data_IF_765230053504
#
_entry.id   IF_765230053504
#
_cell.length_a   1.000
_cell.length_b   1.000
_cell.length_c   1.000
_cell.angle_alpha   90.00
_cell.angle_beta   90.00
_cell.angle_gamma   90.00
#
_symmetry.space_group_name_H-M   'P 1'
#
loop_
_entity.id
_entity.type
_entity.pdbx_description
1 polymer ?
#
# COMPACT_ATOMS: atom_id res chain seq x y z
N UNK A 1 12.05 -4.75 10.74
CA UNK A 1 11.89 -3.74 10.09
C UNK A 1 10.30 -3.29 9.71
N UNK A 2 9.74 -3.81 8.73
CA UNK A 2 8.11 -3.58 8.28
C UNK A 2 7.27 -3.44 9.83
N UNK A 3 7.44 -4.28 10.75
CA UNK A 3 6.52 -4.15 12.29
C UNK A 3 6.94 -2.86 12.63
N UNK A 4 8.64 -2.22 12.20
CA UNK A 4 8.94 -1.02 13.79
C UNK A 4 8.55 0.13 12.78
N UNK A 5 8.79 -0.10 11.19
CA UNK A 5 8.38 1.25 10.60
C UNK A 5 6.50 1.48 10.23
N UNK A 6 5.75 0.47 10.70
CA UNK A 6 4.64 0.74 10.51
C UNK A 6 3.84 0.21 12.31
N UNK A 7 4.18 1.28 13.02
CA UNK A 7 3.39 0.93 14.18
C UNK A 7 1.85 1.85 14.47
N UNK A 8 1.09 1.38 15.55
CA UNK A 8 0.17 2.46 15.36
C UNK A 8 -0.47 3.59 15.20
N UNK A 9 0.60 4.34 16.19
CA UNK A 9 0.79 5.64 16.18
C UNK A 9 1.29 6.14 14.22
N UNK A 10 2.70 5.64 13.97
CA UNK A 10 2.97 6.19 12.35
C UNK A 10 2.02 5.31 11.75
N UNK A 11 0.98 4.15 11.36
CA UNK A 11 0.13 4.50 10.94
C UNK A 11 -1.37 5.52 10.94
N UNK A 12 -1.54 5.67 11.86
CA UNK A 12 -2.70 6.43 11.91
C UNK A 12 -2.23 8.10 11.04
N UNK A 13 -0.98 8.76 11.66
CA UNK A 13 -0.17 9.39 11.14
C UNK A 13 -0.62 9.66 9.51
N UNK A 14 -0.19 8.17 9.21
CA UNK A 14 -0.25 8.51 7.58
C UNK A 14 -1.56 8.46 7.17
N UNK A 15 -2.85 7.83 7.51
CA UNK A 15 -3.61 8.04 7.41
C UNK A 15 -4.78 9.48 7.24
N UNK A 16 -4.41 10.13 8.87
CA UNK A 16 -4.47 11.39 9.21
C UNK A 16 -4.09 12.30 8.47
N UNK A 17 -2.92 12.18 7.94
CA UNK A 17 -2.10 13.33 7.11
C UNK A 17 -2.02 13.21 5.78
N UNK A 18 -0.94 12.40 5.96
CA UNK A 18 -0.54 11.87 4.60
C UNK A 18 -1.41 11.77 3.39
N UNK A 19 -2.09 10.81 3.74
CA UNK A 19 -3.61 10.18 3.09
C UNK A 19 -5.21 10.97 2.95
N UNK A 20 -5.11 11.58 4.10
CA UNK A 20 -6.31 12.12 3.85
C UNK A 20 -6.50 13.44 3.00
N UNK A 21 -5.21 13.89 2.65
CA UNK A 21 -5.11 14.93 2.31
C UNK A 21 -4.94 15.29 0.51
N UNK A 22 -5.12 13.96 0.20
CA UNK A 22 -5.19 13.90 -1.22
C UNK A 22 -6.49 12.93 -1.62
N UNK A 23 -6.59 13.88 -2.76
CA UNK A 23 -8.33 12.79 -3.55
C UNK A 23 -7.88 11.57 -4.17
N UNK A 24 -6.95 10.94 -4.49
CA UNK A 24 -6.87 9.62 -4.83
C UNK A 24 -7.32 8.56 -3.02
N UNK A 25 -7.19 9.25 -2.22
CA UNK A 25 -6.80 8.22 -1.00
C UNK A 25 -8.17 8.65 -0.42
N UNK A 26 -8.68 10.16 0.06
CA UNK A 26 -9.53 10.42 0.83
C UNK A 26 -11.20 9.45 1.15
N UNK A 27 -11.75 8.88 -0.21
CA UNK A 27 -12.40 8.20 -0.02
C UNK A 27 -13.06 6.83 0.52
N UNK A 28 -11.58 5.99 0.52
CA UNK A 28 -11.30 5.21 1.03
C UNK A 28 -10.70 5.33 2.81
N UNK A 29 -10.97 6.28 3.52
CA UNK A 29 -10.33 6.05 4.84
C UNK A 29 -11.18 4.93 5.87
N UNK A 30 -12.14 5.44 6.03
CA UNK A 30 -13.17 4.50 6.73
C UNK A 30 -12.86 3.50 6.34
N UNK A 31 -12.64 2.71 5.44
CA UNK A 31 -12.58 1.22 4.96
C UNK A 31 -10.67 0.42 5.39
N UNK A 32 -9.44 1.81 5.18
CA UNK A 32 -8.26 1.84 5.80
C UNK A 32 -8.36 1.62 7.71
N UNK A 33 -9.20 2.49 7.76
CA UNK A 33 -9.20 2.46 9.53
C UNK A 33 -10.09 1.32 10.39
N UNK A 34 -10.81 0.75 9.41
CA UNK A 34 -11.43 -0.95 9.62
C UNK A 34 -9.93 -1.63 9.15
N UNK A 35 -9.61 -1.55 8.14
CA UNK A 35 -8.46 -2.73 7.96
C UNK A 35 -7.56 -2.56 8.97
N UNK A 36 -6.99 -1.53 9.49
CA UNK A 36 -5.87 -1.50 10.46
C UNK A 36 -6.33 -1.62 12.15
N UNK A 37 -7.98 -1.37 12.47
CA UNK A 37 -8.64 -2.01 13.32
C UNK A 37 -8.42 -3.80 13.26
N UNK A 38 -8.87 -4.03 12.50
CA UNK A 38 -8.99 -5.53 12.30
C UNK A 38 -7.24 -5.55 12.47
N UNK A 39 -6.07 -5.83 11.66
CA UNK A 39 -5.11 -5.82 12.42
C UNK A 39 -4.57 -6.06 13.71
N UNK A 40 -4.60 -4.71 14.15
CA UNK A 40 -4.57 -4.43 15.75
C UNK A 40 -5.21 -5.50 16.51
N UNK A 41 -6.83 -5.86 16.50
CA UNK A 41 -7.12 -6.76 16.95
C UNK A 41 -6.94 -8.28 16.54
N UNK A 42 -5.68 -8.04 15.64
CA UNK A 42 -4.94 -10.06 14.90
C UNK A 42 -6.30 -10.58 14.18
N UNK A 43 -7.10 -9.66 14.11
CA UNK A 43 -8.12 -10.30 12.63
C UNK A 43 -7.32 -10.60 11.33
N UNK A 44 -6.73 -10.73 11.30
CA UNK A 44 -5.62 -10.56 9.58
C UNK A 44 -6.18 -11.04 8.43
N UNK A 45 -7.14 -12.05 8.20
CA UNK A 45 -7.88 -12.50 7.29
C UNK A 45 -9.01 -11.17 6.79
N UNK A 46 -9.45 -10.29 7.53
CA UNK A 46 -10.20 -9.96 7.73
C UNK A 46 -9.75 -8.25 7.23
N UNK A 47 -8.37 -8.02 8.32
CA UNK A 47 -7.67 -7.14 7.63
C UNK A 47 -7.36 -6.66 6.08
N UNK A 48 -6.38 -8.09 5.92
CA UNK A 48 -6.39 -8.34 4.45
C UNK A 48 -7.43 -8.05 3.63
N UNK A 49 -8.36 -8.93 3.49
CA UNK A 49 -9.58 -8.61 2.82
C UNK A 49 -10.12 -7.21 2.72
N UNK A 50 -10.24 -6.74 3.93
CA UNK A 50 -10.87 -5.12 3.86
C UNK A 50 -9.41 -3.82 3.04
N UNK A 51 -8.30 -4.39 3.60
CA UNK A 51 -7.50 -3.74 2.37
C UNK A 51 -7.10 -4.01 0.91
N UNK A 52 -7.67 -5.09 0.06
CA UNK A 52 -7.72 -5.23 -1.34
C UNK A 52 -8.25 -4.61 -2.04
N UNK A 53 -10.20 -4.04 -1.16
CA UNK A 53 -10.50 -3.21 -2.32
C UNK A 53 -10.06 -1.45 -2.25
N UNK A 54 -9.38 -1.17 -1.53
CA UNK A 54 -8.66 -0.25 -1.24
C UNK A 54 -7.36 0.26 -2.39
N UNK A 55 -6.70 -0.88 -2.56
CA UNK A 55 -5.80 -0.66 -3.10
C UNK A 55 -6.50 -0.64 -4.84
N UNK A 56 -7.49 -1.82 -5.15
CA UNK A 56 -8.11 -1.80 -6.50
C UNK A 56 -8.84 0.07 -6.72
N UNK A 57 -8.69 0.33 -5.51
CA UNK A 57 -9.37 1.47 -5.51
C UNK A 57 -8.45 2.92 -5.89
N UNK A 58 -7.84 2.90 -5.05
CA UNK A 58 -6.55 3.85 -5.10
C UNK A 58 -5.85 3.87 -6.76
N UNK A 59 -5.54 2.10 -7.09
CA UNK A 59 -5.53 2.21 -8.76
C UNK A 59 -6.60 2.50 -9.58
N UNK A 60 -7.45 2.89 -9.64
CA UNK A 60 -8.52 3.36 -10.38
C UNK A 60 -8.58 4.84 -10.28
N UNK A 61 -8.44 5.52 -8.82
CA UNK A 61 -7.95 7.01 -9.39
C UNK A 61 -6.94 7.54 -9.86
N UNK A 62 -5.67 6.61 -9.25
CA UNK A 62 -4.63 6.67 -10.39
C UNK A 62 -4.76 6.97 -12.01
N UNK A 63 -5.52 5.97 -12.43
CA UNK A 63 -5.70 6.14 -13.83
C UNK A 63 -6.98 7.16 -14.56
N UNK A 64 -7.61 7.65 -13.50
CA UNK A 64 -8.27 8.70 -13.68
C UNK A 64 -7.57 10.01 -13.58
N UNK A 65 -6.39 10.47 -12.79
CA UNK A 65 -5.42 11.31 -12.73
C UNK A 65 -4.44 11.77 -14.00
N UNK A 66 -3.83 10.28 -14.69
CA UNK A 66 -3.65 10.48 -15.45
C UNK A 66 -4.37 10.70 -17.05
N UNK A 67 -5.64 10.79 -17.09
CA UNK A 67 -6.53 11.20 -18.32
C UNK A 67 -6.73 9.54 -19.07
N UNK A 68 -6.85 8.27 -17.92
CA UNK A 68 -6.87 6.79 -18.16
C UNK A 68 -7.94 6.13 -16.97
N UNK A 69 -9.29 6.61 -17.55
CA UNK A 69 -10.46 6.60 -16.80
C UNK A 69 -10.27 4.82 -16.66
N UNK A 70 -9.66 3.75 -16.02
CA UNK A 70 -10.45 2.64 -15.46
C UNK A 70 -11.82 2.15 -15.43
N UNK A 71 -12.10 1.76 -16.17
CA UNK A 71 -13.64 1.12 -16.51
C UNK A 71 -13.53 0.29 -14.66
N UNK A 72 -15.16 -0.35 -14.55
CA UNK A 72 -15.66 -1.30 -13.64
C UNK A 72 -14.83 -2.56 -13.49
N UNK A 73 -13.97 -3.38 -14.26
CA UNK A 73 -12.60 -3.87 -13.67
C UNK A 73 -10.92 -3.55 -14.21
N UNK A 74 -10.69 -3.48 -13.13
CA UNK A 74 -9.10 -3.17 -12.88
C UNK A 74 -8.65 -4.09 -13.79
N UNK A 75 -7.99 -4.26 -15.24
CA UNK A 75 -7.31 -5.24 -15.74
C UNK A 75 -6.21 -4.84 -15.94
N UNK A 76 -4.98 -6.14 -16.06
CA UNK A 76 -3.81 -5.44 -16.11
C UNK A 76 -3.27 -4.31 -17.08
N UNK A 77 -4.09 -4.83 -18.30
CA UNK A 77 -2.98 -3.78 -19.40
C UNK A 77 -3.30 -2.09 -19.30
N UNK A 78 -4.32 -2.01 -18.48
CA UNK A 78 -5.14 -0.76 -17.81
C UNK A 78 -4.06 -0.12 -17.31
N UNK A 79 -4.20 -0.88 -16.33
CA UNK A 79 -2.86 -0.42 -14.58
C UNK A 79 -1.19 -0.46 -15.84
N UNK A 80 -0.85 -1.09 -16.58
CA UNK A 80 0.08 -0.95 -17.27
C UNK A 80 0.50 0.43 -17.79
N UNK A 81 -0.70 0.66 -18.25
CA UNK A 81 -0.79 1.90 -19.06
C UNK A 81 -1.11 3.12 -18.26
N UNK A 82 -1.49 3.09 -17.26
CA UNK A 82 -1.48 3.99 -15.81
C UNK A 82 -0.06 3.95 -15.53
N UNK A 83 0.80 3.00 -15.16
CA UNK A 83 2.21 3.29 -14.98
C UNK A 83 3.33 3.91 -16.11
N UNK A 84 2.56 3.23 -17.14
CA UNK A 84 3.95 3.96 -18.13
C UNK A 84 3.36 5.31 -18.26
N UNK A 85 2.07 6.40 -17.88
CA UNK A 85 1.92 7.55 -18.57
C UNK A 85 2.56 7.91 -17.18
N UNK A 86 2.78 7.68 -15.77
CA UNK A 86 3.56 8.23 -14.94
C UNK A 86 4.32 8.51 -14.95
N UNK A 87 5.38 7.45 -15.28
CA UNK A 87 6.76 7.44 -16.23
C UNK A 87 7.01 8.56 -17.19
N UNK A 88 5.96 8.86 -18.04
CA UNK A 88 6.11 9.33 -19.49
C UNK A 88 6.26 10.86 -18.46
N UNK A 89 5.39 10.88 -17.49
CA UNK A 89 5.39 12.13 -16.63
C UNK A 89 6.29 12.66 -15.98
N UNK A 90 7.07 11.95 -15.68
CA UNK A 90 8.50 11.87 -14.64
C UNK A 90 9.75 12.41 -16.09
N UNK A 91 9.67 11.30 -17.33
CA UNK A 91 10.79 11.44 -18.53
C UNK A 91 10.24 13.27 -18.61
N UNK A 92 9.12 14.04 -18.55
CA UNK A 92 8.82 15.12 -19.06
C UNK A 92 9.26 16.62 -18.13
N UNK A 93 9.06 16.05 -16.46
CA UNK A 93 9.48 16.61 -15.62
C UNK A 93 11.42 16.40 -15.75
N UNK A 94 11.96 15.67 -16.16
CA UNK A 94 13.41 15.80 -15.86
C UNK A 94 13.96 16.77 -16.93
N UNK A 95 13.53 16.63 -18.65
CA UNK A 95 13.83 17.48 -19.09
C UNK A 95 12.88 19.11 -19.10
N UNK A 96 12.31 19.18 -18.25
CA UNK A 96 11.47 20.55 -18.17
C UNK A 96 12.54 21.64 -17.92
N UNK A 97 12.43 22.54 -18.62
CA UNK A 97 13.57 23.85 -18.55
C UNK A 97 14.49 23.56 -19.75
N UNK A 98 15.50 22.07 -19.98
CA UNK A 98 16.34 22.59 -20.81
C UNK A 98 16.26 22.37 -22.36
N UNK A 99 16.82 23.20 -22.89
CA UNK A 99 16.38 23.53 -24.71
C UNK A 99 17.11 22.59 -25.15
N UNK A 100 17.68 21.43 -25.21
CA UNK A 100 18.40 20.78 -25.57
C UNK A 100 18.79 19.14 -25.00
N UNK A 101 18.30 18.17 -25.03
CA UNK A 101 18.25 16.72 -24.74
C UNK A 101 18.45 15.83 -25.74
N UNK A 102 18.85 14.91 -25.67
CA UNK A 102 18.89 14.01 -26.53
C UNK A 102 17.90 12.93 -26.45
N UNK A 103 16.84 13.24 -27.02
CA UNK A 103 15.57 12.70 -27.01
C UNK A 103 15.32 10.96 -27.86
N UNK A 104 16.21 10.86 -28.40
CA UNK A 104 16.38 9.19 -28.97
C UNK A 104 16.97 8.07 -27.64
N UNK A 105 17.67 8.80 -26.70
CA UNK A 105 18.73 8.30 -25.84
C UNK A 105 18.01 8.17 -24.83
N UNK A 106 17.05 9.26 -24.10
CA UNK A 106 16.68 9.52 -23.05
C UNK A 106 15.00 8.89 -23.07
N UNK A 107 15.02 7.67 -23.07
CA UNK A 107 13.60 6.94 -22.91
C UNK A 107 13.34 6.49 -21.87
N UNK A 108 11.98 6.16 -21.28
CA UNK A 108 11.55 5.60 -20.21
C UNK A 108 12.76 4.25 -19.76
N UNK A 109 12.92 3.80 -21.20
CA UNK A 109 14.01 2.43 -20.47
C UNK A 109 15.12 3.00 -20.30
N UNK A 110 15.77 4.25 -20.65
CA UNK A 110 16.82 4.29 -19.72
C UNK A 110 16.56 5.19 -18.48
N UNK A 111 15.44 5.65 -17.89
CA UNK A 111 15.59 5.80 -16.98
C UNK A 111 15.25 4.93 -15.62
N UNK A 112 14.57 3.89 -16.45
CA UNK A 112 14.57 2.59 -15.72
C UNK A 112 15.73 2.04 -15.19
N UNK A 113 17.21 2.45 -15.38
CA UNK A 113 18.29 1.72 -14.69
C UNK A 113 19.13 2.59 -13.79
N UNK A 114 18.32 3.90 -13.84
CA UNK A 114 19.21 4.81 -12.99
C UNK A 114 17.89 5.46 -11.81
N UNK A 115 17.20 5.83 -12.93
CA UNK A 115 16.01 6.75 -12.46
C UNK A 115 15.53 6.32 -11.31
N UNK A 116 15.78 6.28 -9.66
CA UNK A 116 14.90 6.29 -8.81
C UNK A 116 13.31 6.33 -8.64
N UNK A 117 12.48 7.17 -9.05
CA UNK A 117 11.44 7.45 -8.74
C UNK A 117 10.59 6.11 -10.14
N UNK A 118 11.41 6.01 -11.29
CA UNK A 118 11.26 5.36 -12.46
C UNK A 118 11.42 3.88 -12.25
N UNK A 119 12.54 3.58 -11.47
CA UNK A 119 12.51 2.21 -10.49
C UNK A 119 11.80 2.02 -9.79
N UNK A 120 10.88 2.88 -8.81
CA UNK A 120 10.14 2.43 -8.23
C UNK A 120 8.49 2.10 -8.85
N UNK A 121 8.11 3.07 -9.61
CA UNK A 121 7.05 2.39 -10.62
C UNK A 121 7.15 1.69 -10.82
N UNK A 122 8.61 1.00 -11.29
CA UNK A 122 8.56 -0.15 -12.50
C UNK A 122 8.57 -1.32 -10.98
N UNK A 123 8.78 -1.48 -9.78
CA UNK A 123 8.86 -2.66 -8.93
C UNK A 123 7.42 -2.74 -8.41
N UNK A 124 6.62 -1.36 -8.68
CA UNK A 124 5.47 -1.62 -8.08
C UNK A 124 4.61 -2.64 -9.43
N UNK A 125 5.20 -2.01 -10.41
CA UNK A 125 4.46 -2.17 -11.70
C UNK A 125 4.09 -4.11 -12.00
N UNK A 126 5.50 -4.83 -11.70
CA UNK A 126 5.97 -5.83 -11.97
C UNK A 126 5.34 -6.56 -10.46
N UNK A 127 5.11 -6.15 -10.09
CA UNK A 127 4.21 -6.67 -8.39
C UNK A 127 2.96 -6.79 -8.72
N UNK A 128 1.99 -5.82 -9.39
CA UNK A 128 1.19 -6.08 -9.42
C UNK A 128 0.39 -6.99 -10.78
N UNK A 129 1.62 -7.13 -11.95
CA UNK A 129 1.42 -8.31 -12.95
C UNK A 129 1.80 -9.19 -12.76
N UNK A 130 3.29 -9.30 -12.05
CA UNK A 130 3.63 -10.59 -11.42
C UNK A 130 2.50 -11.39 -10.56
N UNK A 131 2.06 -10.96 -9.85
CA UNK A 131 1.70 -11.28 -8.25
C UNK A 131 0.18 -10.74 -7.99
N UNK A 132 -0.30 -9.73 -7.79
CA UNK A 132 -1.45 -9.10 -7.40
C UNK A 132 -3.09 -9.67 -8.22
N UNK A 133 -2.06 -9.28 -9.88
CA UNK A 133 -3.05 -9.61 -10.86
C UNK A 133 -2.17 -10.77 -11.43
N UNK A 134 -1.93 -11.60 -11.42
CA UNK A 134 -1.02 -12.82 -12.06
C UNK A 134 -2.12 -13.77 -12.20
N UNK A 135 -2.50 -14.51 -13.00
CA UNK A 135 -3.29 -15.71 -12.64
C UNK A 135 -2.59 -16.44 -11.64
N UNK A 136 -3.63 -17.32 -10.53
CA UNK A 136 -3.24 -18.19 -9.74
C UNK A 136 -3.20 -19.39 -10.05
N UNK A 137 -3.10 -19.96 -11.29
CA UNK A 137 -2.39 -21.16 -11.32
C UNK A 137 -0.97 -21.74 -11.86
N UNK A 138 -0.56 -19.88 -12.56
CA UNK A 138 1.25 -19.54 -12.61
C UNK A 138 1.91 -19.01 -11.22
N UNK A 139 1.48 -19.08 -10.15
CA UNK A 139 1.85 -18.31 -8.99
C UNK A 139 2.93 -19.56 -8.30
N UNK A 140 3.62 -19.32 -7.71
CA UNK A 140 4.68 -20.33 -7.13
C UNK A 140 3.60 -20.23 -5.37
N UNK A 141 3.58 -21.28 -5.61
CA UNK A 141 2.93 -21.91 -3.75
C UNK A 141 3.45 -21.24 -2.41
N UNK A 142 4.14 -20.05 -2.71
CA UNK A 142 4.24 -19.21 -1.35
C UNK A 142 4.36 -17.67 -2.13
N UNK A 143 3.12 -17.63 -3.28
CA UNK A 143 2.88 -16.03 -3.35
C UNK A 143 1.20 -15.99 -3.08
N UNK A 144 0.98 -15.68 -1.77
CA UNK A 144 -0.53 -15.62 -1.20
C UNK A 144 -0.90 -14.50 -1.41
N UNK A 145 -0.46 -13.37 -1.96
CA UNK A 145 -0.68 -11.92 -1.67
C UNK A 145 -1.54 -11.62 -3.22
N UNK A 146 -2.56 -12.18 -3.98
CA UNK A 146 -3.21 -12.08 -5.01
C UNK A 146 -4.51 -11.95 -4.78
N UNK A 147 -5.30 -11.28 -5.14
CA UNK A 147 -6.26 -10.71 -5.09
C UNK A 147 -7.08 -11.36 -5.61
N UNK A 148 -7.26 -12.04 -6.97
CA UNK A 148 -8.32 -13.48 -7.05
C UNK A 148 -8.53 -14.52 -6.04
N UNK A 149 -6.62 -14.89 -5.79
CA UNK A 149 -6.92 -16.14 -5.13
C UNK A 149 -7.42 -15.81 -3.48
N UNK A 150 -6.98 -15.02 -3.16
CA UNK A 150 -7.65 -14.56 -1.55
C UNK A 150 -9.25 -14.40 -2.12
N UNK A 151 -10.23 -13.57 -2.50
CA UNK A 151 -11.36 -13.68 -2.85
C UNK A 151 -12.35 -14.76 -3.23
N UNK A 152 -11.99 -15.29 -3.78
CA UNK A 152 -12.39 -16.96 -4.55
C UNK A 152 -11.65 -18.13 -3.35
N UNK A 153 -10.93 -17.99 -2.29
CA UNK A 153 -10.56 -18.71 -1.09
C UNK A 153 -9.69 -19.85 -1.42
N UNK A 154 -9.03 -19.56 -2.84
CA UNK A 154 -7.97 -20.80 -2.86
C UNK A 154 -6.56 -20.71 -2.27
N UNK A 155 -6.17 -19.82 -1.83
CA UNK A 155 -5.38 -19.20 -1.07
C UNK A 155 -5.42 -19.57 0.64
N UNK A 156 -4.92 -20.40 1.19
CA UNK A 156 -5.00 -20.95 2.73
C UNK A 156 -3.85 -20.17 3.80
N UNK A 157 -3.48 -19.81 4.64
CA UNK A 157 -2.40 -19.16 5.21
C UNK A 157 -1.68 -18.01 4.77
N UNK A 158 -2.66 -17.01 4.06
CA UNK A 158 -2.40 -15.30 3.84
C UNK A 158 -2.80 -14.77 4.57
N UNK A 159 -3.50 -15.19 5.86
CA UNK A 159 -3.74 -14.36 7.30
C UNK A 159 -2.50 -14.06 8.18
N UNK A 160 -1.74 -13.24 7.88
CA UNK A 160 -0.61 -13.57 8.56
C UNK A 160 -0.19 -11.74 9.05
N UNK A 161 0.20 -11.38 9.86
CA UNK A 161 0.74 -10.04 10.18
C UNK A 161 1.93 -9.40 8.90
N UNK A 162 2.66 -10.28 8.77
CA UNK A 162 3.32 -9.60 7.76
C UNK A 162 2.94 -9.33 6.26
N UNK A 163 1.89 -10.05 6.11
CA UNK A 163 1.03 -10.36 4.84
C UNK A 163 0.53 -8.78 4.75
N UNK A 164 -0.21 -8.34 6.23
CA UNK A 164 -0.74 -7.15 6.20
C UNK A 164 -0.05 -6.23 5.68
N UNK A 165 1.12 -6.26 6.41
CA UNK A 165 1.87 -5.04 6.31
C UNK A 165 2.63 -4.84 4.89
N UNK A 166 2.76 -6.17 4.38
CA UNK A 166 3.59 -5.72 2.86
C UNK A 166 2.26 -5.01 1.75
N UNK A 167 0.97 -5.17 2.23
CA UNK A 167 0.18 -4.63 1.64
C UNK A 167 -0.18 -3.37 1.55
N UNK A 168 -0.09 -2.80 3.34
CA UNK A 168 -0.24 -1.50 3.67
C UNK A 168 1.11 -0.88 3.60
N UNK A 169 2.04 -1.37 3.18
CA UNK A 169 3.53 -0.73 2.66
C UNK A 169 3.12 -1.01 0.90
N UNK A 170 2.31 -1.24 0.16
CA UNK A 170 2.02 -1.73 -1.08
C UNK A 170 0.62 0.25 -1.19
N UNK A 171 0.15 0.31 -0.12
CA UNK A 171 -0.55 1.59 -0.43
C UNK A 171 0.50 2.31 0.19
N UNK A 172 1.47 2.75 0.43
CA UNK A 172 2.35 3.70 1.09
C UNK A 172 3.14 4.36 -0.97
N UNK A 173 3.23 3.22 -1.17
CA UNK A 173 4.07 3.36 -3.02
C UNK A 173 2.66 3.25 -3.90
N UNK A 174 1.85 2.97 -3.16
CA UNK A 174 0.63 3.88 -4.53
C UNK A 174 0.38 5.10 -4.01
N UNK A 175 0.29 5.44 -2.86
CA UNK A 175 0.88 7.04 -2.53
C UNK A 175 1.90 8.19 -2.73
N UNK A 176 2.96 6.96 -2.94
CA UNK A 176 4.27 8.19 -3.79
C UNK A 176 3.87 8.12 -5.38
N UNK A 177 3.25 6.86 -5.91
CA UNK A 177 2.29 7.09 -7.61
C UNK A 177 1.72 8.80 -7.60
N UNK A 178 0.48 8.25 -6.24
CA UNK A 178 -0.14 9.91 -6.15
C UNK A 178 0.72 10.98 -6.18
N UNK A 179 1.91 10.55 -5.55
CA UNK A 179 2.81 12.16 -5.16
C UNK A 179 2.99 12.86 -7.10
N UNK A 180 3.57 11.60 -7.65
CA UNK A 180 3.60 11.82 -8.30
C UNK A 180 2.97 12.49 -10.08
N UNK A 181 1.51 12.43 -9.47
CA UNK A 181 0.69 12.64 -10.87
C UNK A 181 0.05 14.14 -10.22
N UNK A 182 -0.16 14.37 -8.85
CA UNK A 182 -0.71 15.55 -8.55
C UNK A 182 0.11 16.96 -8.37
N UNK A 183 1.53 16.03 -7.77
CA UNK A 183 2.33 16.94 -8.56
C UNK A 183 2.72 17.89 -6.65
N UNK A 184 2.41 17.41 -5.71
CA UNK A 184 2.29 17.80 -4.58
C UNK A 184 2.31 16.97 -3.57
N UNK A 185 2.92 17.20 -2.25
CA UNK A 185 2.53 16.41 -0.97
C UNK A 185 4.13 15.48 -0.66
N UNK A 186 4.42 14.96 0.47
CA UNK A 186 5.45 14.45 1.12
C UNK A 186 5.66 13.18 0.89
N UNK A 187 6.58 12.04 0.86
CA UNK A 187 7.25 11.06 0.94
C UNK A 187 7.33 10.76 2.70
N UNK A 188 7.82 12.02 3.37
CA UNK A 188 8.42 11.61 4.50
C UNK A 188 7.28 11.26 5.31
N UNK A 189 6.94 10.75 6.87
CA UNK A 189 6.61 10.64 7.93
C UNK A 189 5.86 12.04 7.89
N UNK A 190 4.41 11.79 7.63
CA UNK A 190 3.69 12.68 8.24
C UNK A 190 3.93 13.80 9.69
N UNK A 191 3.93 15.40 9.87
CA UNK A 191 3.86 15.11 11.32
C UNK A 191 2.25 14.75 12.48
N UNK A 192 2.80 14.82 13.64
CA UNK A 192 1.14 14.07 14.75
C UNK A 192 0.46 15.49 14.40
N UNK A 193 -0.98 14.96 14.65
CA UNK A 193 -2.41 15.61 14.47
C UNK A 193 -3.08 15.53 15.62
N UNK A 194 -3.66 15.92 15.89
CA UNK A 194 -4.95 15.61 17.00
C UNK A 194 -5.82 14.23 16.85
N UNK A 195 -6.20 14.75 15.49
CA UNK A 195 -7.04 13.34 15.05
C UNK A 195 -5.83 12.21 14.76
N UNK A 196 -4.78 12.29 14.53
CA UNK A 196 -3.64 11.10 14.45
C UNK A 196 -3.58 10.47 15.96
N UNK A 197 -3.44 11.50 16.83
CA UNK A 197 -3.44 11.09 17.93
C UNK A 197 -4.44 10.33 18.43
N UNK A 198 -5.64 10.78 18.69
CA UNK A 198 -6.83 10.18 18.72
C UNK A 198 -7.29 8.82 17.92
N UNK A 199 -6.55 8.81 16.35
CA UNK A 199 -6.61 7.38 15.79
C UNK A 199 -5.47 6.25 16.44
N UNK A 200 -4.51 6.64 17.05
CA UNK A 200 -3.26 6.04 17.04
C UNK A 200 -3.79 5.75 18.75
N UNK A 201 -4.60 6.34 19.32
CA UNK A 201 -5.14 5.66 20.81
C UNK A 201 -6.15 4.37 20.67
N UNK A 202 -7.38 4.88 19.70
CA UNK A 202 -8.07 3.76 19.51
C UNK A 202 -7.41 2.33 18.80
N UNK A 203 -6.36 2.63 17.87
CA UNK A 203 -5.81 1.53 17.43
C UNK A 203 -4.86 1.16 18.53
N UNK A 204 -4.27 1.30 18.98
CA UNK A 204 -3.62 1.01 20.21
C UNK A 204 -4.83 0.16 21.47
N UNK A 205 -5.95 0.48 21.74
CA UNK A 205 -6.80 -0.35 22.23
C UNK A 205 -7.44 -1.45 21.54
N UNK A 206 -7.57 -1.73 20.44
CA UNK A 206 -7.27 -2.69 19.70
C UNK A 206 -6.39 -3.37 19.92
N UNK A 207 -5.29 -3.17 19.76
CA UNK A 207 -4.14 -4.07 19.83
C UNK A 207 -3.64 -4.61 21.56
N UNK A 208 -4.67 -3.66 22.49
CA UNK A 208 -4.15 -3.98 23.62
C UNK A 208 -6.03 -5.26 24.03
N UNK A 209 -6.79 -5.20 23.15
CA UNK A 209 -8.05 -6.39 23.28
C UNK A 209 -7.92 -7.57 22.43
N UNK A 210 -6.71 -7.47 21.81
CA UNK A 210 -6.36 -8.80 20.84
C UNK A 210 -6.72 -9.91 21.89
N UNK A 211 -6.42 -9.89 23.12
CA UNK A 211 -6.21 -10.79 23.70
C UNK A 211 -7.77 -11.41 24.12
N UNK A 212 -8.40 -11.03 23.50
CA UNK A 212 -10.22 -11.24 24.05
C UNK A 212 -10.85 -11.39 22.88
N UNK A 213 -10.03 -11.67 21.61
CA UNK A 213 -10.86 -12.05 20.24
C UNK A 213 -9.83 -13.02 20.01
N UNK A 214 -8.64 -13.95 20.71
CA UNK A 214 -7.78 -15.28 20.24
C UNK A 214 -8.18 -15.88 21.24
N UNK A 215 -9.63 -16.73 21.49
CA UNK A 215 -9.51 -17.26 22.33
C UNK A 215 -8.56 -18.25 23.36
N UNK A 216 -7.12 -18.65 22.12
CA UNK A 216 -6.06 -19.58 22.64
C UNK A 216 -4.96 -19.02 22.92
N UNK A 217 -4.19 -18.27 22.86
CA UNK A 217 -3.21 -17.40 23.39
C UNK A 217 -2.69 -17.70 24.72
N UNK A 218 -2.97 -18.82 25.04
CA UNK A 218 -2.13 -18.92 26.37
C UNK A 218 -0.68 -18.56 26.46
N UNK A 219 -0.67 -17.44 27.22
CA UNK A 219 0.85 -17.30 27.93
C UNK A 219 2.26 -17.66 27.26
N UNK A 220 2.70 -15.99 26.92
CA UNK A 220 3.84 -15.70 27.23
C UNK A 220 3.95 -14.44 27.79
N UNK A 221 3.42 -14.52 29.18
CA UNK A 221 4.67 -13.51 29.75
C UNK A 221 5.24 -14.28 30.80
N UNK A 222 7.18 -13.87 30.74
CA UNK A 222 7.86 -14.21 31.63
C UNK A 222 7.46 -14.06 33.10
N UNK A 223 7.44 -14.83 33.96
CA UNK A 223 7.08 -15.24 35.36
C UNK A 223 8.21 -14.03 35.92
N UNK A 224 7.75 -13.32 36.93
CA UNK A 224 8.43 -12.25 37.39
C UNK A 224 9.46 -13.42 37.99
N UNK A 225 10.40 -12.93 38.21
CA UNK A 225 11.00 -13.67 39.01
C UNK A 225 11.44 -13.27 40.19
N UNK A 226 10.94 -13.89 40.98
CA UNK A 226 11.19 -13.72 42.58
C UNK A 226 12.90 -13.99 42.92
N UNK A 227 13.52 -12.79 43.26
CA UNK A 227 14.78 -12.70 43.60
C UNK A 227 14.30 -12.91 44.83
N UNK A 228 14.17 -14.64 45.88
CA UNK A 228 14.60 -14.90 47.02
C UNK A 228 16.15 -15.30 47.72
#
# INVERSE_FOLDING_TARGET
MLLEMYTPPRMADLICGAWSQRITFAQYQEQLIEAVKAYCLGLYGVAIVGILPCIEGFLRELGKHVSLPVKDAVNIETLLKVFHRIKQGELKRLVAGYDWYPDKELTINYLSRYHERVQMLESMEMYFRGCFYGHTESLPSHFVLNRHGIAHGFFKGYATPSNFLRLFNLISLLSFAAILVEGRGSMLQPGVTTDSEALALNFTKCLLSRRYVQPNAQSILPSPIILG
#
